data_IF_872198035681
#
_entry.id   IF_872198035681
#
_cell.length_a   1.000
_cell.length_b   1.000
_cell.length_c   1.000
_cell.angle_alpha   90.00
_cell.angle_beta   90.00
_cell.angle_gamma   90.00
#
_symmetry.space_group_name_H-M   'P 1'
#
loop_
_entity.id
_entity.type
_entity.pdbx_description
1 polymer ?
#
# COMPACT_ATOMS: atom_id res chain seq x y z
N UNK A 1 11.28 -17.69 16.82
CA UNK A 1 9.85 -17.31 15.94
C UNK A 1 9.06 -17.59 14.28
N UNK A 2 9.92 -17.44 13.59
CA UNK A 2 9.39 -17.71 11.61
C UNK A 2 9.81 -19.68 11.97
N UNK A 3 10.75 -19.84 12.61
CA UNK A 3 10.98 -21.14 12.79
C UNK A 3 10.33 -22.10 13.45
N UNK A 4 9.26 -21.52 14.30
CA UNK A 4 8.15 -21.55 15.90
C UNK A 4 7.32 -22.11 15.04
N UNK A 5 6.75 -20.95 13.69
CA UNK A 5 5.72 -20.83 13.16
C UNK A 5 5.49 -22.12 12.04
N UNK A 6 6.86 -22.22 11.64
CA UNK A 6 6.92 -23.36 10.65
C UNK A 6 7.06 -23.30 9.11
N UNK A 7 5.65 -22.52 8.54
CA UNK A 7 5.35 -22.71 7.04
C UNK A 7 4.45 -21.33 7.68
N UNK A 8 4.49 -20.82 6.30
CA UNK A 8 3.87 -19.14 5.98
C UNK A 8 2.89 -19.00 4.69
N UNK A 9 2.20 -18.34 5.67
CA UNK A 9 1.65 -17.54 4.00
C UNK A 9 1.62 -15.97 4.52
N UNK A 10 2.71 -14.78 3.46
CA UNK A 10 3.30 -13.69 3.75
C UNK A 10 2.27 -12.80 2.43
N UNK A 11 1.53 -12.01 3.62
CA UNK A 11 1.07 -10.75 2.73
C UNK A 11 2.19 -9.95 2.41
N UNK A 12 1.68 -10.12 0.87
CA UNK A 12 2.91 -9.05 0.33
C UNK A 12 2.36 -8.08 -0.88
N UNK A 13 2.85 -7.21 -0.65
CA UNK A 13 2.36 -5.59 -0.98
C UNK A 13 3.97 -4.94 -1.92
N UNK A 14 4.81 -5.84 -2.26
CA UNK A 14 6.12 -5.09 -2.63
C UNK A 14 6.99 -4.18 -2.11
N UNK A 15 6.12 -3.40 -0.58
CA UNK A 15 7.00 -2.73 -0.11
C UNK A 15 8.02 -3.00 0.84
N UNK A 16 9.03 -2.20 1.36
CA UNK A 16 9.82 -2.39 2.18
C UNK A 16 9.80 -3.69 3.23
N UNK A 17 8.93 -3.59 4.23
CA UNK A 17 8.38 -4.15 5.10
C UNK A 17 8.30 -5.61 4.52
N UNK A 18 7.31 -6.06 3.96
CA UNK A 18 6.77 -7.43 3.11
C UNK A 18 7.76 -8.07 2.07
N UNK A 19 8.70 -7.04 1.94
CA UNK A 19 9.89 -7.54 1.54
C UNK A 19 10.59 -8.02 2.21
N UNK A 20 11.10 -7.42 3.15
CA UNK A 20 11.78 -8.03 4.25
C UNK A 20 11.40 -9.07 4.81
N UNK A 21 10.10 -9.04 5.28
CA UNK A 21 9.26 -10.34 5.56
C UNK A 21 9.43 -11.51 5.11
N UNK A 22 9.42 -11.28 3.74
CA UNK A 22 9.13 -12.50 2.85
C UNK A 22 10.40 -13.06 2.18
N UNK A 23 11.43 -12.44 2.41
CA UNK A 23 12.98 -12.55 2.35
C UNK A 23 13.35 -13.31 2.65
N UNK A 24 13.24 -13.11 4.47
CA UNK A 24 13.94 -13.34 5.59
C UNK A 24 12.99 -14.53 5.81
N UNK A 25 12.04 -14.68 5.97
CA UNK A 25 11.01 -15.92 5.74
C UNK A 25 11.49 -17.15 4.78
N UNK A 26 11.81 -16.85 3.34
CA UNK A 26 12.55 -17.41 2.34
C UNK A 26 13.33 -18.51 2.64
N UNK A 27 14.46 -17.15 3.15
CA UNK A 27 15.96 -17.77 3.92
C UNK A 27 15.49 -18.56 4.91
N UNK A 28 14.75 -18.90 6.06
CA UNK A 28 14.88 -19.00 6.98
C UNK A 28 14.23 -20.50 6.77
N UNK A 29 13.04 -20.76 6.32
CA UNK A 29 12.10 -21.68 6.64
C UNK A 29 12.40 -22.51 5.05
N UNK A 30 12.49 -21.74 3.54
CA UNK A 30 12.91 -22.42 2.65
C UNK A 30 11.54 -22.40 1.40
N UNK A 31 11.71 -22.06 0.61
CA UNK A 31 10.57 -21.68 -0.23
C UNK A 31 9.21 -22.45 -0.53
N UNK A 32 9.65 -23.85 -0.08
CA UNK A 32 8.53 -25.15 0.13
C UNK A 32 7.79 -24.68 1.13
N UNK A 33 8.15 -23.94 2.28
CA UNK A 33 7.68 -23.21 3.26
C UNK A 33 7.20 -22.23 3.59
N UNK A 34 6.77 -21.30 2.65
CA UNK A 34 6.36 -20.17 2.00
C UNK A 34 6.13 -19.34 1.06
N UNK A 35 4.72 -19.08 1.21
CA UNK A 35 3.87 -19.10 -0.24
C UNK A 35 3.54 -17.11 0.23
N UNK A 36 3.97 -16.80 -1.18
CA UNK A 36 3.97 -15.02 -1.17
C UNK A 36 2.79 -14.55 -1.71
N UNK A 37 1.87 -14.04 -1.15
CA UNK A 37 0.59 -13.89 -1.90
C UNK A 37 0.30 -12.30 -1.78
N UNK A 38 0.40 -11.44 -3.22
CA UNK A 38 -0.37 -10.22 -3.61
C UNK A 38 -1.89 -10.10 -3.73
N UNK A 39 -3.24 -9.35 -2.53
CA UNK A 39 -3.80 -9.41 -2.69
C UNK A 39 -3.96 -8.12 -3.74
N UNK A 40 -5.13 -8.43 -5.06
CA UNK A 40 -5.32 -7.82 -5.98
C UNK A 40 -7.04 -7.18 -6.11
N UNK A 41 -6.67 -6.03 -6.00
CA UNK A 41 -8.16 -5.16 -5.78
C UNK A 41 -7.98 -4.08 -6.83
N UNK A 42 -9.24 -3.00 -7.25
CA UNK A 42 -9.18 -2.01 -7.80
C UNK A 42 -8.26 -0.87 -7.29
N UNK A 43 -8.01 -1.01 -5.63
CA UNK A 43 -6.98 -0.10 -4.83
C UNK A 43 -5.62 -0.23 -4.90
N UNK A 44 -5.11 -1.22 -5.57
CA UNK A 44 -3.88 -1.34 -5.75
C UNK A 44 -3.37 -1.18 -7.26
N UNK A 45 -2.54 -0.08 -7.42
CA UNK A 45 -2.03 0.12 -9.09
C UNK A 45 -1.80 -0.83 -9.61
N UNK A 46 -1.87 -1.16 -10.93
CA UNK A 46 -1.31 -1.70 -11.58
C UNK A 46 0.10 -1.70 -12.20
N UNK A 47 0.69 -0.41 -11.61
CA UNK A 47 2.48 -0.43 -11.91
C UNK A 47 2.80 -1.41 -10.61
N UNK A 48 2.27 -1.24 -9.28
CA UNK A 48 2.63 -1.77 -7.93
C UNK A 48 2.61 -3.28 -8.09
N UNK A 49 1.31 -3.90 -8.88
CA UNK A 49 1.48 -5.03 -8.75
C UNK A 49 2.54 -5.90 -9.86
N UNK A 50 2.67 -5.18 -10.67
CA UNK A 50 3.96 -5.52 -11.51
C UNK A 50 5.08 -5.57 -10.65
N UNK A 51 5.19 -4.58 -10.57
CA UNK A 51 6.89 -4.06 -9.45
C UNK A 51 6.57 -5.51 -8.40
N UNK A 52 5.64 -5.81 -7.60
CA UNK A 52 5.62 -6.82 -6.58
C UNK A 52 5.97 -8.17 -7.16
N UNK A 53 5.30 -8.45 -8.51
CA UNK A 53 5.59 -9.86 -9.36
C UNK A 53 6.75 -9.63 -9.69
N UNK A 54 7.55 -8.40 -10.28
CA UNK A 54 8.93 -8.50 -10.56
C UNK A 54 9.67 -9.06 -9.36
N UNK A 55 9.13 -8.30 -8.56
CA UNK A 55 10.34 -8.47 -6.95
C UNK A 55 10.64 -9.80 -6.47
N UNK A 56 8.91 -10.35 -6.51
CA UNK A 56 9.36 -12.00 -6.06
C UNK A 56 9.65 -12.66 -6.67
N UNK A 57 9.74 -12.61 -8.46
CA UNK A 57 10.60 -13.29 -9.69
C UNK A 57 12.08 -13.30 -9.02
N UNK A 58 12.52 -11.76 -8.99
CA UNK A 58 13.82 -11.56 -8.63
C UNK A 58 14.16 -12.19 -7.15
N UNK A 59 13.47 -12.33 -6.43
CA UNK A 59 13.89 -13.24 -5.23
C UNK A 59 13.68 -14.57 -4.72
N UNK A 60 13.42 -15.15 -5.76
CA UNK A 60 13.40 -16.99 -6.18
C UNK A 60 11.68 -17.18 -5.24
N UNK A 61 10.76 -16.28 -5.05
CA UNK A 61 9.58 -16.78 -4.57
C UNK A 61 8.69 -17.25 -4.46
N UNK A 62 8.30 -18.26 -4.01
CA UNK A 62 6.89 -18.89 -4.38
C UNK A 62 5.38 -18.08 -4.41
N UNK A 63 5.06 -17.03 -5.50
CA UNK A 63 4.26 -15.92 -5.49
C UNK A 63 2.73 -16.49 -6.26
N UNK A 64 1.54 -15.46 -5.56
CA UNK A 64 0.35 -15.48 -6.21
C UNK A 64 0.07 -14.03 -5.60
N UNK A 65 -0.87 -14.11 -7.21
CA UNK A 65 -1.93 -12.87 -6.66
C UNK A 65 -3.83 -13.92 -6.74
N UNK A 66 -4.09 -13.01 -5.75
CA UNK A 66 -5.52 -13.43 -5.45
C UNK A 66 -6.25 -12.31 -5.06
N UNK A 67 -7.34 -12.16 -5.78
CA UNK A 67 -8.37 -10.97 -6.18
C UNK A 67 -9.20 -10.86 -4.54
N UNK A 68 -9.31 -9.42 -4.58
CA UNK A 68 -10.43 -9.34 -3.06
C UNK A 68 -11.53 -8.59 -3.41
N UNK A 69 -12.63 -8.49 -2.75
CA UNK A 69 -13.75 -7.93 -3.18
C UNK A 69 -14.31 -6.62 -2.17
N UNK A 70 -12.85 -6.06 -1.21
CA UNK A 70 -13.48 -5.36 -0.19
C UNK A 70 -14.60 -4.18 -1.12
N UNK A 71 -14.42 -3.84 -2.43
CA UNK A 71 -14.95 -2.83 -3.30
C UNK A 71 -16.41 -3.28 -3.26
N UNK A 72 -17.56 -4.74 -3.20
CA UNK A 72 -18.35 -5.03 -3.29
C UNK A 72 -19.40 -4.48 -2.09
N UNK A 73 -18.47 -4.35 -0.41
CA UNK A 73 -18.73 -4.24 0.80
C UNK A 73 -19.11 -2.36 0.67
N UNK A 74 -20.40 -1.93 0.98
CA UNK A 74 -20.89 -0.63 1.16
C UNK A 74 -19.94 0.06 2.17
N UNK A 75 -19.35 -0.68 3.36
CA UNK A 75 -18.83 -0.60 4.43
C UNK A 75 -17.10 0.27 3.93
N UNK A 76 -16.70 -0.69 2.56
CA UNK A 76 -15.65 -0.09 2.23
C UNK A 76 -15.93 1.15 1.50
N UNK A 77 -16.77 0.74 0.83
CA UNK A 77 -17.09 2.07 -0.64
C UNK A 77 -17.80 3.71 0.19
N UNK A 78 -18.31 3.28 1.79
CA UNK A 78 -18.25 4.58 1.92
C UNK A 78 -16.91 5.55 2.60
N UNK A 79 -16.08 4.82 2.56
CA UNK A 79 -14.81 5.49 3.10
C UNK A 79 -14.41 6.73 4.12
N UNK A 80 -15.09 5.88 5.62
CA UNK A 80 -14.81 6.10 6.32
C UNK A 80 -13.72 6.15 7.10
N UNK A 81 -13.42 6.49 8.67
CA UNK A 81 -11.95 6.10 9.53
C UNK A 81 -11.73 4.41 9.69
N UNK A 82 -13.01 3.86 9.30
CA UNK A 82 -12.42 2.08 9.31
C UNK A 82 -12.38 1.31 7.97
N UNK A 83 -12.05 2.22 6.69
CA UNK A 83 -12.05 1.44 5.69
C UNK A 83 -11.07 0.83 5.57
N UNK A 84 -9.67 1.19 6.04
CA UNK A 84 -8.49 0.23 6.27
C UNK A 84 -8.91 -0.95 6.95
N UNK A 85 -9.51 -1.21 8.03
CA UNK A 85 -10.61 -2.16 8.57
C UNK A 85 -10.87 -3.10 7.59
N UNK A 86 -11.72 -2.56 6.99
CA UNK A 86 -12.70 -3.60 5.81
C UNK A 86 -11.73 -3.94 4.78
N UNK A 87 -11.32 -3.07 4.14
CA UNK A 87 -9.87 -3.50 3.60
C UNK A 87 -8.67 -4.96 3.83
N UNK A 88 -8.58 -4.90 5.46
CA UNK A 88 -7.91 -5.95 5.51
C UNK A 88 -8.59 -7.13 6.25
N UNK A 89 -10.30 -7.10 6.31
CA UNK A 89 -11.20 -7.83 6.50
C UNK A 89 -10.92 -8.59 5.36
N UNK A 90 -11.03 -7.66 4.30
CA UNK A 90 -11.48 -9.01 2.83
C UNK A 90 -9.79 -9.24 2.26
N UNK A 91 -8.82 -9.07 3.26
CA UNK A 91 -7.29 -9.71 3.02
C UNK A 91 -7.53 -10.74 3.51
N UNK A 92 -8.03 -11.00 4.69
CA UNK A 92 -7.91 -12.02 5.55
C UNK A 92 -8.98 -13.19 5.33
N UNK A 93 -9.57 -12.59 4.34
CA UNK A 93 -10.92 -13.44 3.72
C UNK A 93 -10.47 -14.44 2.45
N UNK A 94 -9.28 -13.93 2.25
CA UNK A 94 -8.65 -14.43 1.04
C UNK A 94 -7.38 -15.46 1.65
N UNK A 95 -6.74 -14.94 2.48
CA UNK A 95 -4.81 -15.50 2.58
C UNK A 95 -5.84 -16.26 4.26
N UNK A 96 -6.44 -16.42 5.13
CA UNK A 96 -7.14 -17.89 5.55
C UNK A 96 -7.62 -18.93 5.12
N UNK A 97 -8.32 -19.07 3.97
CA UNK A 97 -8.14 -20.61 3.62
C UNK A 97 -7.02 -21.15 2.95
N UNK A 98 -6.54 -19.79 2.43
CA UNK A 98 -4.87 -20.53 1.51
C UNK A 98 -4.34 -20.59 2.52
N UNK A 99 -3.71 -20.41 4.19
CA UNK A 99 -2.81 -20.80 5.09
C UNK A 99 -3.68 -21.97 5.81
N UNK A 100 -4.84 -22.41 5.70
CA UNK A 100 -5.23 -23.60 6.51
C UNK A 100 -4.95 -24.55 5.29
N UNK A 101 -5.55 -24.62 4.53
CA UNK A 101 -5.29 -25.47 2.96
C UNK A 101 -3.42 -25.85 2.88
N UNK A 102 -2.71 -24.97 3.68
CA UNK A 102 -1.12 -25.42 3.19
C UNK A 102 -0.68 -25.38 5.19
N UNK A 103 -1.43 -25.96 5.59
CA UNK A 103 -1.70 -26.18 7.61
C UNK A 103 0.02 -24.83 7.43
N UNK A 104 -0.26 -23.82 7.28
CA UNK A 104 0.49 -22.37 7.22
C UNK A 104 -0.29 -21.02 8.46
N UNK A 105 0.77 -20.29 8.83
CA UNK A 105 0.39 -18.53 9.80
C UNK A 105 0.16 -17.82 8.42
N UNK A 106 -1.02 -16.99 8.55
CA UNK A 106 -1.21 -15.97 7.78
C UNK A 106 0.17 -14.31 8.31
N UNK A 107 1.56 -14.36 8.02
CA UNK A 107 2.17 -13.03 8.15
C UNK A 107 2.20 -11.82 7.47
N UNK A 108 1.82 -10.46 8.34
CA UNK A 108 2.37 -9.20 7.70
C UNK A 108 3.16 -8.46 8.08
N UNK A 109 3.99 -8.00 6.85
CA UNK A 109 5.33 -7.22 7.41
C UNK A 109 4.45 -5.37 7.90
N UNK A 110 4.44 -5.85 9.57
CA UNK A 110 3.80 -4.81 9.71
C UNK A 110 5.52 -4.29 10.82
N UNK A 111 5.71 -3.45 11.16
CA UNK A 111 6.86 -2.63 12.20
C UNK A 111 6.66 -2.32 13.24
N UNK A 112 6.99 -1.97 14.41
CA UNK A 112 7.09 -1.23 15.60
C UNK A 112 6.56 0.01 15.47
N UNK A 113 6.86 0.85 14.62
CA UNK A 113 5.85 2.30 14.43
C UNK A 113 4.67 2.64 13.68
N UNK A 114 4.60 1.22 13.41
CA UNK A 114 3.42 0.87 12.73
C UNK A 114 2.05 0.65 13.63
N UNK A 115 2.52 0.68 15.07
CA UNK A 115 1.71 0.49 16.38
C UNK A 115 1.04 1.42 16.64
N UNK A 116 1.08 2.70 16.32
CA UNK A 116 0.18 3.82 17.21
C UNK A 116 -1.39 3.38 17.65
N UNK A 117 -1.34 4.59 17.93
CA UNK A 117 -2.83 4.67 18.34
C UNK A 117 -4.34 4.01 17.82
N UNK A 118 -4.25 4.23 16.42
CA UNK A 118 -5.54 3.86 15.62
C UNK A 118 -4.99 3.13 14.84
N UNK A 119 -5.39 1.85 14.67
CA UNK A 119 -4.95 0.35 13.71
C UNK A 119 -5.86 -0.18 13.22
N UNK A 120 -7.19 -0.34 12.97
CA UNK A 120 -8.13 -0.97 13.01
C UNK A 120 -8.22 -2.10 11.86
N UNK A 121 -6.96 -2.09 10.76
CA UNK A 121 -7.00 -2.79 10.22
C UNK A 121 -6.07 -4.08 10.72
N UNK A 122 -5.14 -3.25 11.59
CA UNK A 122 -3.93 -4.51 12.19
C UNK A 122 -5.01 -5.32 13.49
N UNK A 123 -5.98 -5.09 14.25
CA UNK A 123 -6.96 -5.34 14.93
C UNK A 123 -7.35 -6.57 14.13
N UNK A 124 -7.99 -6.29 13.31
CA UNK A 124 -9.10 -7.37 12.04
C UNK A 124 -7.53 -8.47 12.29
N UNK A 125 -6.77 -8.39 11.68
CA UNK A 125 -5.87 -9.42 10.82
C UNK A 125 -5.39 -10.08 12.14
N UNK A 126 -4.70 -9.75 13.47
CA UNK A 126 -4.72 -10.03 14.69
C UNK A 126 -5.78 -11.48 15.13
N UNK A 127 -7.18 -10.69 14.91
CA UNK A 127 -8.38 -11.18 15.33
C UNK A 127 -8.39 -12.76 14.62
N UNK A 128 -8.35 -12.56 13.13
CA UNK A 128 -8.37 -13.35 12.46
C UNK A 128 -7.17 -14.69 12.29
N UNK A 129 -6.28 -14.35 13.25
CA UNK A 129 -5.10 -15.15 13.63
C UNK A 129 -3.72 -15.09 12.74
N UNK A 130 -3.24 -14.00 12.50
CA UNK A 130 -2.44 -13.00 11.12
C UNK A 130 -1.08 -13.01 12.75
N UNK A 131 -0.22 -13.22 12.19
CA UNK A 131 1.02 -12.38 13.12
C UNK A 131 1.97 -11.45 12.76
N UNK A 132 2.65 -10.70 13.37
CA UNK A 132 3.44 -9.77 12.42
C UNK A 132 5.12 -9.95 13.11
N UNK A 133 5.60 -10.59 12.38
CA UNK A 133 7.16 -10.81 12.92
C UNK A 133 8.30 -9.66 12.87
N UNK A 134 7.81 -8.37 12.29
CA UNK A 134 8.61 -7.52 12.35
C UNK A 134 8.42 -6.76 13.68
N UNK A 135 7.05 -7.09 14.03
CA UNK A 135 6.75 -6.16 15.61
C UNK A 135 7.53 -7.72 16.88
N UNK A 136 7.19 -8.23 16.33
CA UNK A 136 7.43 -9.74 17.23
C UNK A 136 9.15 -9.46 17.38
N UNK A 137 10.07 -9.03 16.53
CA UNK A 137 11.26 -8.97 16.62
C UNK A 137 11.78 -7.90 17.56
N UNK A 138 10.86 -6.61 17.41
CA UNK A 138 11.32 -5.28 17.71
C UNK A 138 11.44 -4.39 16.74
N UNK A 139 11.75 -4.93 15.25
CA UNK A 139 12.04 -3.73 14.52
C UNK A 139 11.23 -2.69 14.10
N UNK A 140 11.95 -1.51 13.86
CA UNK A 140 11.45 -0.06 13.57
C UNK A 140 11.72 0.04 12.03
N UNK A 141 10.94 0.92 11.79
CA UNK A 141 10.97 0.95 9.85
C UNK A 141 12.64 1.46 9.47
N UNK A 142 13.32 1.99 10.62
CA UNK A 142 14.68 2.80 10.06
C UNK A 142 15.80 1.41 10.30
N UNK A 143 15.50 0.35 11.02
CA UNK A 143 16.31 -1.09 11.05
C UNK A 143 15.44 -1.88 10.18
N UNK A 144 14.30 -2.05 9.52
CA UNK A 144 14.00 -2.72 7.95
C UNK A 144 14.60 -1.93 7.26
N UNK A 145 14.33 -1.08 6.87
CA UNK A 145 15.64 -0.29 5.98
C UNK A 145 16.91 -0.59 5.89
N UNK A 146 17.63 -0.47 7.33
CA UNK A 146 18.78 -1.16 7.44
C UNK A 146 18.98 -1.89 6.79
N UNK A 147 18.28 -3.23 7.53
CA UNK A 147 18.37 -5.07 7.00
C UNK A 147 18.18 -4.61 5.58
N UNK A 148 17.35 -4.38 5.06
CA UNK A 148 17.25 -4.79 3.14
C UNK A 148 17.91 -3.90 2.63
N UNK A 149 18.77 -3.02 3.12
CA UNK A 149 20.26 -2.39 2.48
C UNK A 149 20.99 -3.65 2.97
N UNK A 150 21.31 -3.82 3.73
CA UNK A 150 22.29 -5.03 3.98
C UNK A 150 22.36 -5.89 2.86
N UNK A 151 20.91 -6.62 2.91
CA UNK A 151 20.50 -7.56 2.14
C UNK A 151 20.41 -7.27 0.36
N UNK A 152 21.35 -6.39 0.14
CA UNK A 152 20.76 -5.81 -1.15
C UNK A 152 19.11 -5.76 -1.88
N UNK A 153 17.92 -5.55 -0.91
CA UNK A 153 16.91 -5.31 -1.88
C UNK A 153 16.43 -4.25 -1.81
N UNK A 154 16.23 -4.06 -3.56
CA UNK A 154 15.99 -2.62 -4.24
C UNK A 154 14.84 -2.20 -2.94
N UNK A 155 14.07 -2.42 -2.44
CA UNK A 155 12.63 -1.88 -1.88
C UNK A 155 13.68 -1.25 -0.69
N UNK A 156 14.60 -1.11 -0.42
CA UNK A 156 15.08 -0.27 1.03
C UNK A 156 14.92 0.90 1.06
N UNK A 157 15.04 1.74 -0.15
CA UNK A 157 14.50 3.75 -0.33
C UNK A 157 13.50 3.35 -0.87
N UNK A 158 12.31 2.34 -1.56
CA UNK A 158 11.29 2.51 -2.20
C UNK A 158 10.36 3.61 -1.17
N UNK A 159 9.28 4.23 -1.32
CA UNK A 159 8.59 5.32 -0.83
C UNK A 159 7.30 4.31 -0.24
N UNK A 160 6.78 4.63 0.76
CA UNK A 160 5.96 4.05 1.39
C UNK A 160 4.52 3.92 0.12
N UNK A 161 4.05 3.03 -0.84
CA UNK A 161 3.13 2.85 -1.54
C UNK A 161 2.08 2.83 -0.78
N UNK A 162 0.88 3.81 -0.41
CA UNK A 162 -0.44 3.85 0.08
C UNK A 162 -1.24 3.53 -1.40
N UNK A 163 -2.59 2.49 -0.65
CA UNK A 163 -3.52 2.23 -1.54
C UNK A 163 -3.84 2.96 -2.70
N UNK A 164 -4.61 3.31 -3.55
CA UNK A 164 -5.20 4.34 -4.57
C UNK A 164 -6.50 4.95 -3.66
N UNK A 165 -7.24 4.07 -3.01
CA UNK A 165 -8.27 4.72 -2.20
C UNK A 165 -7.68 5.81 -1.16
N UNK A 166 -6.46 5.79 -0.54
CA UNK A 166 -6.08 6.57 0.56
C UNK A 166 -5.73 8.05 -0.27
N UNK A 167 -5.86 8.46 -1.87
CA UNK A 167 -6.43 9.31 -2.17
C UNK A 167 -7.83 9.69 -2.27
N UNK A 168 -8.48 9.31 -2.06
CA UNK A 168 -10.25 10.10 -1.97
C UNK A 168 -10.41 10.33 -0.43
N UNK A 169 -10.79 11.61 -0.19
CA UNK A 169 -11.68 12.21 1.17
C UNK A 169 -12.27 11.17 1.88
N UNK A 170 -11.97 10.81 3.40
CA UNK A 170 -13.14 10.77 4.18
C UNK A 170 -14.43 11.02 4.06
N UNK A 171 -14.84 9.94 3.70
CA UNK A 171 -16.42 10.52 3.51
C UNK A 171 -17.17 10.16 1.96
N UNK A 172 -15.62 10.69 1.46
CA UNK A 172 -16.19 10.32 -0.17
C UNK A 172 -16.09 9.10 -0.50
N UNK A 173 -17.10 8.63 -1.22
CA UNK A 173 -17.26 7.42 -1.74
C UNK A 173 -16.54 6.68 -2.78
N UNK A 174 -15.95 5.51 -2.35
CA UNK A 174 -14.65 5.05 -3.11
C UNK A 174 -15.51 4.30 -4.04
N UNK A 175 -15.07 4.45 -5.57
CA UNK A 175 -15.61 3.50 -6.76
C UNK A 175 -14.62 3.34 -7.85
N UNK A 176 -14.72 2.60 -8.17
CA UNK A 176 -13.58 1.52 -9.51
C UNK A 176 -13.26 3.10 -10.13
N UNK A 177 -14.27 3.61 -10.76
CA UNK A 177 -13.96 4.91 -11.29
C UNK A 177 -12.78 5.73 -11.24
N UNK A 178 -13.85 6.51 -9.79
CA UNK A 178 -12.75 7.16 -8.80
C UNK A 178 -11.37 7.03 -9.16
N UNK A 179 -11.61 5.03 -8.55
CA UNK A 179 -9.92 4.76 -8.00
C UNK A 179 -9.29 4.47 -9.71
N UNK A 180 -9.64 4.74 -10.47
CA UNK A 180 -8.96 4.50 -12.38
C UNK A 180 -8.96 5.33 -12.26
N UNK A 181 -9.49 6.98 -12.57
CA UNK A 181 -8.86 8.16 -12.84
C UNK A 181 -7.89 8.52 -12.16
N UNK A 182 -7.57 8.47 -10.76
CA UNK A 182 -6.86 8.67 -9.90
C UNK A 182 -5.72 7.94 -10.27
N UNK A 183 -5.63 7.10 -10.85
CA UNK A 183 -4.22 5.56 -11.30
C UNK A 183 -3.81 6.43 -12.71
N UNK A 184 -4.83 6.86 -13.52
CA UNK A 184 -4.44 7.37 -15.00
C UNK A 184 -3.71 8.53 -15.02
N UNK A 185 -4.32 9.12 -14.04
CA UNK A 185 -3.67 10.44 -13.78
C UNK A 185 -2.46 10.69 -13.21
N UNK A 186 -1.93 10.16 -12.29
CA UNK A 186 -0.65 9.75 -11.65
C UNK A 186 0.33 9.01 -12.43
N UNK A 187 -0.25 8.06 -13.32
CA UNK A 187 0.81 7.33 -14.28
C UNK A 187 0.76 8.50 -15.26
N UNK A 188 -0.10 9.18 -15.64
CA UNK A 188 0.10 10.24 -16.52
C UNK A 188 1.43 11.28 -16.35
N UNK A 189 1.37 11.68 -14.84
CA UNK A 189 2.49 12.40 -14.30
C UNK A 189 3.94 11.75 -13.82
N UNK A 190 3.81 10.29 -13.61
CA UNK A 190 4.98 9.47 -13.90
C UNK A 190 5.97 9.38 -15.18
N UNK A 191 5.14 9.63 -15.94
CA UNK A 191 5.56 9.60 -17.84
C UNK A 191 6.01 11.02 -17.96
N UNK A 192 5.67 12.09 -16.92
CA UNK A 192 6.29 12.74 -16.90
C UNK A 192 7.86 13.36 -16.60
N UNK A 193 7.86 12.28 -15.65
CA UNK A 193 9.35 12.33 -14.59
C UNK A 193 9.06 12.60 -13.39
N UNK A 194 7.68 12.54 -12.88
CA UNK A 194 7.65 12.32 -11.40
C UNK A 194 7.69 11.59 -10.90
N UNK A 195 8.59 10.57 -10.35
CA UNK A 195 8.49 9.45 -10.05
C UNK A 195 7.59 9.52 -8.62
N UNK A 196 7.96 9.90 -7.56
CA UNK A 196 7.01 10.42 -5.94
C UNK A 196 5.76 11.36 -6.47
N UNK A 197 4.79 10.97 -6.52
CA UNK A 197 3.69 11.98 -6.77
C UNK A 197 2.58 11.33 -5.85
N UNK A 198 1.38 12.21 -5.60
CA UNK A 198 -0.47 11.38 -5.31
C UNK A 198 -1.27 12.55 -6.02
N UNK A 199 -2.16 12.11 -6.79
CA UNK A 199 -3.46 13.16 -7.09
C UNK A 199 -4.29 12.79 -5.82
N UNK A 200 -4.49 13.83 -5.44
CA UNK A 200 -5.98 13.76 -4.49
C UNK A 200 -7.09 14.26 -5.28
N UNK A 201 -8.27 13.52 -4.72
CA UNK A 201 -9.43 13.84 -6.14
C UNK A 201 -10.39 14.78 -4.75
N UNK A 202 -11.22 15.29 -5.45
CA UNK A 202 -12.31 16.31 -5.28
C UNK A 202 -12.98 16.75 -6.08
N UNK A 203 -14.01 15.48 -6.00
CA UNK A 203 -14.80 15.53 -7.73
C UNK A 203 -14.19 15.52 -8.88
N UNK A 204 -14.37 16.91 -9.16
CA UNK A 204 -13.92 16.93 -10.68
C UNK A 204 -12.66 17.92 -10.51
N UNK A 205 -12.01 17.90 -9.27
CA UNK A 205 -10.37 18.33 -9.08
C UNK A 205 -9.66 17.64 -8.98
N UNK A 206 -8.65 17.66 -9.57
CA UNK A 206 -7.19 16.77 -9.08
C UNK A 206 -6.42 18.29 -8.06
N UNK A 207 -6.23 17.37 -7.37
CA UNK A 207 -4.72 18.17 -6.18
C UNK A 207 -3.80 17.51 -6.30
N UNK A 208 -2.54 18.07 -7.00
CA UNK A 208 -1.29 17.36 -6.96
C UNK A 208 -0.61 17.25 -5.66
N UNK A 209 -0.20 16.19 -5.25
CA UNK A 209 0.89 16.42 -4.23
C UNK A 209 2.33 15.71 -4.85
N UNK A 210 3.89 16.48 -5.15
CA UNK A 210 4.67 16.29 -5.40
C UNK A 210 6.25 16.53 -4.24
N UNK A 211 6.60 15.90 -3.83
CA UNK A 211 7.71 16.35 -3.19
C UNK A 211 7.90 18.35 -3.16
N UNK A 212 8.37 18.96 -1.95
CA UNK A 212 8.62 20.11 -1.56
C UNK A 212 9.31 20.96 -2.77
N UNK A 213 10.63 20.38 -2.92
CA UNK A 213 11.93 20.35 -4.24
C UNK A 213 11.48 20.07 -5.42
N UNK A 214 10.15 19.63 -5.78
CA UNK A 214 9.88 19.36 -7.06
C UNK A 214 8.61 20.30 -7.43
N UNK A 215 7.62 21.11 -6.59
CA UNK A 215 7.07 22.00 -6.96
C UNK A 215 7.26 22.98 -8.27
N UNK A 216 8.41 23.51 -8.05
CA UNK A 216 8.84 24.12 -8.91
C UNK A 216 8.78 24.00 -10.92
N UNK A 217 9.36 22.14 -10.63
CA UNK A 217 9.16 21.55 -11.97
C UNK A 217 7.62 21.52 -12.55
N UNK A 218 7.14 21.44 -11.75
CA UNK A 218 5.19 21.38 -11.89
C UNK A 218 4.73 22.48 -12.51
N UNK A 219 5.26 23.88 -11.77
CA UNK A 219 4.76 24.68 -12.45
C UNK A 219 5.78 25.11 -13.94
N UNK A 220 6.84 25.26 -14.11
CA UNK A 220 7.67 25.27 -15.07
C UNK A 220 7.21 24.75 -16.31
N UNK A 221 6.68 23.21 -15.79
CA UNK A 221 5.96 21.90 -17.00
C UNK A 221 4.51 22.38 -16.94
N UNK A 222 3.49 23.48 -16.51
CA UNK A 222 2.20 22.87 -16.00
C UNK A 222 1.12 22.75 -18.00
N UNK A 223 1.87 23.14 -18.44
CA UNK A 223 0.41 23.39 -19.89
C UNK A 223 0.74 21.90 -20.28
N UNK A 224 1.79 20.71 -20.03
CA UNK A 224 1.92 19.16 -19.78
C UNK A 224 1.10 18.55 -19.25
N UNK A 225 1.69 19.22 -17.41
CA UNK A 225 0.93 18.59 -16.96
C UNK A 225 -0.59 18.46 -16.79
N UNK A 226 -0.89 20.19 -17.18
CA UNK A 226 -2.81 20.36 -16.71
C UNK A 226 -3.37 19.46 -18.15
N UNK A 227 -2.91 19.74 -19.17
CA UNK A 227 -3.05 18.31 -20.24
C UNK A 227 -3.05 16.83 -19.98
N UNK A 228 -2.29 16.20 -19.17
CA UNK A 228 -2.39 14.78 -18.66
C UNK A 228 -3.39 14.86 -18.08
N UNK A 229 -3.20 15.06 -16.80
CA UNK A 229 -4.59 15.30 -15.40
C UNK A 229 -5.84 15.55 -16.12
N UNK A 230 -6.21 16.44 -16.82
CA UNK A 230 -7.66 16.50 -17.69
C UNK A 230 -8.06 15.27 -18.79
N UNK A 231 -6.65 14.78 -19.43
CA UNK A 231 -7.31 13.53 -20.16
C UNK A 231 -7.35 12.70 -19.63
N UNK A 232 -7.01 12.47 -17.98
CA UNK A 232 -7.51 11.40 -17.27
C UNK A 232 -8.87 11.80 -16.77
N UNK A 233 -9.35 12.58 -17.00
CA UNK A 233 -11.20 12.44 -16.51
C UNK A 233 -11.80 14.34 -15.66
N UNK A 234 -10.09 14.85 -14.95
CA UNK A 234 -9.95 16.00 -14.45
C UNK A 234 -10.89 17.25 -15.32
N UNK A 235 -11.85 18.13 -14.37
CA UNK A 235 -11.97 19.28 -15.08
C UNK A 235 -10.82 20.27 -14.51
N UNK A 236 -10.75 20.60 -13.04
CA UNK A 236 -9.97 21.29 -12.83
C UNK A 236 -8.67 20.46 -12.39
N UNK A 237 -7.29 21.10 -12.00
CA UNK A 237 -6.19 20.43 -11.66
C UNK A 237 -5.62 21.70 -10.77
N UNK A 238 -5.05 20.78 -9.60
CA UNK A 238 -4.20 22.21 -8.36
C UNK A 238 -3.14 21.66 -8.42
N UNK A 239 -2.46 22.34 -7.64
CA UNK A 239 -1.15 21.87 -6.97
C UNK A 239 -1.07 22.60 -5.01
N UNK A 240 -1.33 21.49 -4.63
CA UNK A 240 -0.89 21.72 -2.93
C UNK A 240 0.61 22.35 -2.56
N UNK A 241 -0.01 23.21 -2.40
CA UNK A 241 1.42 24.03 -2.20
C UNK A 241 2.53 23.59 -0.64
N UNK A 242 1.83 22.84 0.00
CA UNK A 242 2.49 21.89 1.07
C UNK A 242 3.48 20.38 1.06
N UNK A 243 3.00 20.35 -0.33
CA UNK A 243 3.92 19.23 -0.92
C UNK A 243 3.44 17.91 -0.41
N UNK A 244 4.29 17.01 -1.12
CA UNK A 244 3.83 15.11 -0.30
C UNK A 244 4.01 15.06 0.77
N UNK A 245 3.06 14.71 1.72
CA UNK A 245 3.56 14.54 3.00
C UNK A 245 2.32 13.09 3.49
N UNK A 246 3.07 12.10 4.32
CA UNK A 246 2.08 11.06 4.94
C UNK A 246 1.37 11.50 5.54
N UNK A 247 0.35 10.86 5.49
CA UNK A 247 -1.23 11.18 6.48
C UNK A 247 -1.98 12.21 6.21
N UNK A 248 -1.28 13.10 5.11
CA UNK A 248 -2.17 14.10 4.77
C UNK A 248 -4.02 14.68 4.84
N UNK A 249 -4.47 13.29 4.70
CA UNK A 249 -6.25 13.40 4.75
C UNK A 249 -6.49 12.93 6.45
N UNK A 250 -5.30 12.90 7.14
CA UNK A 250 -6.10 11.78 8.08
C UNK A 250 -6.29 13.07 9.22
N UNK A 251 -5.56 14.30 8.78
CA UNK A 251 -6.14 15.62 10.03
C UNK A 251 -7.90 15.74 10.01
N UNK A 252 -8.41 14.94 8.96
CA UNK A 252 -10.29 15.29 8.77
C UNK A 252 -10.22 13.78 9.74
N UNK A 253 -9.83 12.91 10.67
CA UNK A 253 -9.83 12.15 11.26
C UNK A 253 -9.93 12.56 12.44
N UNK A 254 -8.76 13.39 12.91
CA UNK A 254 -8.74 14.31 14.16
C UNK A 254 -10.19 14.65 14.62
N UNK A 255 -10.42 14.87 16.22
CA UNK A 255 -12.01 15.31 16.85
C UNK A 255 -11.29 17.18 16.80
N UNK A 256 -12.49 17.39 16.33
CA UNK A 256 -12.85 18.88 16.24
C UNK A 256 -12.13 19.47 16.93
N UNK A 257 -10.90 20.17 17.44
CA UNK A 257 -10.23 20.62 18.35
C UNK A 257 -9.24 20.35 19.00
N UNK A 258 -7.64 19.91 18.52
CA UNK A 258 -7.26 19.76 19.41
C UNK A 258 -6.06 20.80 19.29
#
# INVERSE_FOLDING_TARGET
MLLDINRVVVAFSGGADSALLAHAANAVLGPERVHVVTAVSPSLAADERADAEALAGELGLRWSAVETDEMTHAAYRVNDADRCAHCKDALMDVLVPIAEAESATVVLGVNVDDLGDHRPGQRVAIDRGARFPLVEAGLTKDEVRACSRRLGLRTADKPAAACLASRVPYGTEVTVDVLSGVERAEAALRRLGFDDLRIRHYDDTARIEVPIDRLADVVDRRGAVVAAVIASGYRYVTLDLEGLRSGNLNAALAPDGA
#
